data_IF_593534725844
#
_entry.id   IF_593534725844
#
_cell.length_a   1.000
_cell.length_b   1.000
_cell.length_c   1.000
_cell.angle_alpha   90.00
_cell.angle_beta   90.00
_cell.angle_gamma   90.00
#
_symmetry.space_group_name_H-M   'P 1'
#
loop_
_entity.id
_entity.type
_entity.pdbx_description
1 polymer ?
#
# COMPACT_ATOMS: atom_id res chain seq x y z
N UNK A 1 11.04 6.74 22.74
CA UNK A 1 10.89 7.64 22.29
C UNK A 1 9.24 8.18 22.34
N UNK A 2 9.42 10.00 22.35
CA UNK A 2 8.42 10.60 22.64
C UNK A 2 7.11 10.07 21.97
N UNK A 3 5.78 10.52 22.29
CA UNK A 3 4.96 10.61 21.72
C UNK A 3 4.82 11.55 20.32
N UNK A 4 4.99 12.28 20.64
CA UNK A 4 5.50 12.95 19.06
C UNK A 4 6.08 12.59 18.11
N UNK A 5 6.88 12.21 18.43
CA UNK A 5 8.14 11.32 17.46
C UNK A 5 7.17 10.35 16.85
N UNK A 6 6.66 9.37 17.96
CA UNK A 6 6.28 8.33 17.62
C UNK A 6 4.65 8.51 16.65
N UNK A 7 4.09 9.41 16.56
CA UNK A 7 2.87 10.02 15.81
C UNK A 7 3.56 10.31 14.14
N UNK A 8 4.66 11.40 14.19
CA UNK A 8 5.46 11.56 13.31
C UNK A 8 5.73 10.51 12.45
N UNK A 9 7.05 9.78 12.92
CA UNK A 9 6.86 8.35 12.17
C UNK A 9 5.76 7.51 11.58
N UNK A 10 4.64 7.27 12.47
CA UNK A 10 3.58 6.70 11.71
C UNK A 10 3.05 7.54 10.92
N UNK A 11 3.05 8.58 10.82
CA UNK A 11 2.38 9.36 9.94
C UNK A 11 3.41 9.33 8.48
N UNK A 12 4.46 8.81 8.47
CA UNK A 12 5.42 8.76 7.44
C UNK A 12 5.51 6.83 6.99
N UNK A 13 4.83 6.24 7.97
CA UNK A 13 4.52 4.95 7.40
C UNK A 13 3.04 4.99 6.44
N UNK A 14 2.27 5.59 6.47
CA UNK A 14 0.98 6.62 5.76
C UNK A 14 1.45 6.35 4.97
N UNK A 15 2.14 7.73 4.84
CA UNK A 15 2.66 8.53 3.48
C UNK A 15 2.88 7.25 2.57
N UNK A 16 3.91 6.42 2.97
CA UNK A 16 4.42 5.60 2.20
C UNK A 16 3.85 4.57 1.66
N UNK A 17 2.60 3.93 2.41
CA UNK A 17 1.59 3.18 2.39
C UNK A 17 0.75 3.69 1.00
N UNK A 18 0.07 4.65 1.55
CA UNK A 18 -0.20 5.84 0.45
C UNK A 18 -0.16 5.75 -1.19
N UNK A 19 0.94 6.24 -1.13
CA UNK A 19 2.09 6.25 -1.89
C UNK A 19 2.09 4.46 -3.08
N UNK A 20 2.45 3.67 -2.15
CA UNK A 20 2.59 2.45 -2.51
C UNK A 20 1.33 1.98 -3.22
N UNK A 21 0.09 2.28 -2.40
CA UNK A 21 -1.12 2.06 -2.72
C UNK A 21 -1.23 2.55 -4.37
N UNK A 22 -1.18 3.67 -4.47
CA UNK A 22 -1.55 4.81 -5.54
C UNK A 22 -0.61 3.83 -6.66
N UNK A 23 0.17 3.64 -6.61
CA UNK A 23 1.11 3.32 -7.91
C UNK A 23 0.86 1.66 -8.13
N UNK A 24 0.01 1.12 -6.98
CA UNK A 24 -0.46 0.06 -7.29
C UNK A 24 -1.98 0.02 -8.22
N UNK A 25 -2.47 0.77 -7.99
CA UNK A 25 -3.83 1.51 -8.53
C UNK A 25 -3.65 2.05 -9.89
N UNK A 26 -2.64 2.57 -10.31
CA UNK A 26 -2.24 2.85 -11.23
C UNK A 26 -1.37 2.13 -12.28
N UNK A 27 -0.82 0.92 -11.87
CA UNK A 27 -0.51 -0.20 -12.26
C UNK A 27 -1.73 -1.34 -12.89
N UNK A 28 -2.72 -1.37 -12.01
CA UNK A 28 -3.71 -2.41 -11.92
C UNK A 28 -4.96 -1.19 -12.73
N UNK A 29 -5.19 -0.34 -13.34
CA UNK A 29 -6.02 0.42 -14.46
C UNK A 29 -6.31 -0.06 -15.53
N UNK A 30 -5.20 0.07 -16.06
CA UNK A 30 -4.86 -0.50 -17.30
C UNK A 30 -5.55 -1.87 -17.79
N UNK A 31 -5.06 -2.65 -16.66
CA UNK A 31 -5.70 -4.56 -17.16
C UNK A 31 -7.62 -4.19 -16.61
N UNK A 32 -8.46 -3.42 -15.95
CA UNK A 32 -9.66 -3.06 -16.06
C UNK A 32 -9.60 -2.18 -16.80
N UNK A 33 -9.39 -1.28 -17.49
CA UNK A 33 -9.85 -1.12 -18.71
C UNK A 33 -9.84 -2.06 -20.01
N UNK A 34 -8.96 -2.49 -20.06
CA UNK A 34 -8.82 -3.56 -20.76
C UNK A 34 -10.31 -4.55 -21.01
N UNK A 35 -10.27 -5.46 -19.31
CA UNK A 35 -11.19 -6.06 -19.66
C UNK A 35 -12.96 -4.88 -19.56
N UNK A 36 -12.78 -4.67 -19.34
CA UNK A 36 -14.32 -3.60 -18.84
C UNK A 36 -14.61 -3.14 -20.72
N UNK A 37 -14.05 -2.72 -20.91
CA UNK A 37 -14.13 -2.26 -22.36
C UNK A 37 -13.79 -3.40 -23.38
N UNK A 38 -13.33 -4.48 -22.89
CA UNK A 38 -13.29 -5.60 -24.24
C UNK A 38 -11.78 -5.13 -25.04
N UNK A 39 -11.25 -4.54 -25.08
CA UNK A 39 -9.82 -4.26 -25.49
C UNK A 39 -8.94 -5.44 -25.90
N UNK A 40 -8.17 -5.47 -27.03
CA UNK A 40 -7.17 -6.43 -27.01
C UNK A 40 -5.97 -5.50 -26.61
N UNK A 41 -5.47 -4.55 -27.00
CA UNK A 41 -4.36 -3.51 -26.54
C UNK A 41 -4.68 -2.28 -25.55
N UNK A 42 -3.79 -1.45 -24.74
CA UNK A 42 -4.22 -0.39 -24.07
C UNK A 42 -2.63 0.44 -24.37
N UNK A 43 -2.48 1.55 -24.87
CA UNK A 43 -1.03 2.15 -25.10
C UNK A 43 -0.07 1.09 -25.67
N UNK A 44 -0.56 0.69 -26.62
CA UNK A 44 0.39 -0.49 -27.24
C UNK A 44 0.75 -1.95 -27.18
N UNK A 45 0.26 -2.25 -25.38
CA UNK A 45 0.47 -3.13 -24.94
C UNK A 45 -0.61 -4.07 -24.79
N UNK A 46 -0.68 -5.13 -25.00
CA UNK A 46 -1.67 -6.28 -24.94
C UNK A 46 -2.06 -6.42 -23.65
N UNK A 47 -3.11 -7.10 -22.76
CA UNK A 47 -3.85 -7.60 -22.01
C UNK A 47 -3.12 -8.55 -20.68
N UNK A 48 -1.84 -9.08 -21.40
CA UNK A 48 -0.86 -10.20 -20.78
C UNK A 48 -0.64 -9.52 -20.07
N UNK A 49 0.63 -8.28 -20.79
CA UNK A 49 1.51 -6.97 -20.10
C UNK A 49 0.93 -6.65 -19.14
N UNK A 50 -0.28 -5.62 -19.53
CA UNK A 50 -0.55 -5.14 -18.06
C UNK A 50 -1.06 -6.03 -16.65
N UNK A 51 -1.70 -7.62 -17.09
CA UNK A 51 -1.63 -7.84 -16.55
C UNK A 51 -0.55 -8.24 -15.57
N UNK A 52 0.53 -9.13 -16.11
CA UNK A 52 1.77 -8.86 -15.43
C UNK A 52 2.64 -7.69 -14.58
N UNK A 53 2.16 -6.43 -15.00
CA UNK A 53 2.86 -5.07 -14.71
C UNK A 53 1.43 -4.94 -12.90
N UNK A 54 0.36 -5.35 -13.22
CA UNK A 54 -0.50 -5.50 -12.24
C UNK A 54 -0.08 -6.56 -10.98
N UNK A 55 0.16 -7.75 -11.54
CA UNK A 55 1.24 -8.59 -10.46
C UNK A 55 2.17 -8.19 -9.83
N UNK A 56 3.09 -7.48 -11.15
CA UNK A 56 4.49 -6.94 -9.75
C UNK A 56 4.12 -5.58 -9.41
N UNK A 57 3.09 -4.86 -9.06
CA UNK A 57 2.75 -3.78 -8.52
C UNK A 57 1.88 -3.96 -7.49
N UNK A 58 1.48 -5.54 -7.25
CA UNK A 58 0.43 -6.04 -6.07
C UNK A 58 2.02 -6.72 -5.24
N UNK A 59 2.80 -7.63 -5.98
CA UNK A 59 4.12 -8.33 -5.31
C UNK A 59 4.74 -6.86 -4.48
N UNK A 60 5.16 -5.57 -5.02
CA UNK A 60 5.63 -4.51 -4.31
C UNK A 60 4.61 -4.44 -3.18
N UNK A 61 3.14 -4.09 -3.35
CA UNK A 61 2.65 -3.15 -2.46
C UNK A 61 2.89 -4.56 -1.21
N UNK A 62 2.15 -6.15 -1.06
CA UNK A 62 2.62 -7.18 -0.37
C UNK A 62 3.56 -6.91 0.51
N UNK A 63 4.79 -6.35 -0.16
CA UNK A 63 5.87 -7.15 0.40
C UNK A 63 6.33 -5.84 1.14
N UNK A 64 5.61 -4.51 0.54
CA UNK A 64 5.59 -3.35 1.42
C UNK A 64 4.98 -3.58 2.99
N UNK A 65 3.49 -4.10 2.73
CA UNK A 65 2.78 -4.44 3.90
C UNK A 65 3.30 -5.67 5.13
N UNK A 66 4.45 -6.24 4.40
CA UNK A 66 4.73 -7.36 5.68
C UNK A 66 5.66 -6.72 6.44
N UNK A 67 6.68 -5.71 5.43
CA UNK A 67 7.79 -5.03 6.27
C UNK A 67 8.05 -3.86 6.74
N UNK A 68 7.00 -3.24 6.03
CA UNK A 68 7.43 -1.52 6.41
C UNK A 68 5.82 -1.27 7.20
N UNK A 69 4.72 -1.74 7.10
CA UNK A 69 3.57 -1.77 7.78
C UNK A 69 3.38 -2.18 9.25
N UNK A 70 4.22 -1.54 9.95
CA UNK A 70 4.56 -1.67 11.42
C UNK A 70 4.60 -0.43 12.38
N UNK A 71 4.52 -0.87 13.34
CA UNK A 71 4.11 0.00 14.57
C UNK A 71 5.63 1.04 14.85
N UNK A 72 5.57 2.50 14.94
CA UNK A 72 7.20 2.92 15.54
C UNK A 72 7.74 2.40 16.93
N UNK A 73 6.59 2.13 17.36
CA UNK A 73 6.95 1.86 19.03
C UNK A 73 7.36 0.32 19.06
N UNK A 74 6.25 -0.41 18.45
CA UNK A 74 6.74 -2.29 19.00
C UNK A 74 7.37 -2.81 17.67
N UNK A 75 7.23 -2.48 16.61
CA UNK A 75 7.75 -3.11 15.03
C UNK A 75 6.74 -4.31 14.57
N UNK A 76 5.52 -4.00 15.62
CA UNK A 76 4.89 -5.31 15.26
C UNK A 76 3.34 -4.33 14.04
N UNK A 77 3.11 -5.50 13.56
CA UNK A 77 1.55 -4.83 12.83
C UNK A 77 0.71 -4.17 13.78
N UNK A 78 0.79 -2.95 12.70
CA UNK A 78 -0.20 -1.99 14.10
C UNK A 78 -1.52 -2.07 13.83
N UNK A 79 -2.10 -3.10 13.07
CA UNK A 79 -3.13 -3.82 12.72
C UNK A 79 -4.10 -3.30 11.18
N UNK A 80 -4.94 -3.05 11.15
CA UNK A 80 -6.14 -2.87 9.65
C UNK A 80 -6.24 -1.60 9.87
N UNK A 81 -6.46 -1.00 8.35
CA UNK A 81 -6.31 0.27 8.01
C UNK A 81 -5.42 1.27 8.20
N UNK A 82 -5.52 2.88 7.59
CA UNK A 82 -4.59 3.49 7.49
C UNK A 82 -5.30 4.79 8.62
N UNK A 83 -6.25 4.61 9.12
CA UNK A 83 -7.07 6.11 10.07
C UNK A 83 -6.75 5.15 11.39
N UNK A 84 -6.31 4.95 12.02
CA UNK A 84 -5.72 4.40 13.52
C UNK A 84 -5.27 4.62 14.43
N UNK A 85 -6.13 4.87 15.21
CA UNK A 85 -5.93 6.06 16.78
C UNK A 85 -4.72 5.20 18.02
N UNK A 86 -4.86 3.85 17.67
CA UNK A 86 -4.33 2.92 18.96
C UNK A 86 -3.55 2.16 17.91
N UNK A 87 -2.50 1.43 18.46
CA UNK A 87 -1.75 0.21 18.13
C UNK A 87 -2.27 -0.98 18.76
N UNK A 88 -2.69 -1.88 17.83
CA UNK A 88 -3.31 -3.14 18.74
C UNK A 88 -2.22 -4.40 19.48
N UNK A 89 -1.47 -4.14 19.25
CA UNK A 89 -0.21 -4.81 19.99
C UNK A 89 0.35 -4.27 21.01
N UNK A 90 0.61 -2.55 21.48
CA UNK A 90 1.21 -2.16 22.42
C UNK A 90 0.27 -1.26 22.85
N UNK A 91 -1.20 -0.39 22.62
CA UNK A 91 -2.01 0.15 22.60
C UNK A 91 -1.38 1.64 22.66
N UNK A 92 -0.23 2.31 22.06
CA UNK A 92 0.31 3.47 21.67
C UNK A 92 -0.56 4.15 20.95
N UNK A 93 -0.61 5.18 20.82
CA UNK A 93 -1.46 6.21 20.29
C UNK A 93 -0.48 6.51 19.59
N UNK A 94 -0.84 6.49 18.12
CA UNK A 94 -0.59 6.69 16.75
C UNK A 94 -1.34 7.92 15.73
N UNK A 95 -2.49 8.21 16.45
CA UNK A 95 -2.74 9.31 15.70
C UNK A 95 -3.76 10.29 16.43
#
# INVERSE_FOLDING_TARGET
>A
MSQKNIKEEFAKVILKAKVIAALFFILLAPSIVITVKGLDELFGYSEDVWFNISVIGFVIYGIYYLFFWKCPKCGNFPGRGWFRKNCDNCAVELS
#
